data_IF_195923000823
#
_entry.id   IF_195923000823
#
_cell.length_a   1.000
_cell.length_b   1.000
_cell.length_c   1.000
_cell.angle_alpha   90.00
_cell.angle_beta   90.00
_cell.angle_gamma   90.00
#
_symmetry.space_group_name_H-M   'P 1'
#
loop_
_entity.id
_entity.type
_entity.pdbx_description
1 polymer ?
#
# COMPACT_ATOMS: atom_id res chain seq x y z
N UNK A 1 54.69 4.05 21.39
CA UNK A 1 53.82 4.01 21.33
C UNK A 1 52.88 4.00 19.84
N UNK A 2 52.62 3.58 18.79
CA UNK A 2 51.74 3.51 17.55
C UNK A 2 50.80 2.62 17.54
N UNK A 3 49.57 2.94 17.69
CA UNK A 3 48.17 2.89 17.43
C UNK A 3 48.12 2.48 15.58
N UNK A 4 47.55 1.07 15.61
CA UNK A 4 47.39 0.32 14.80
C UNK A 4 45.65 0.59 14.28
N UNK A 5 45.56 1.76 13.38
CA UNK A 5 43.90 2.11 12.60
C UNK A 5 43.35 0.44 12.19
N UNK A 6 42.48 -0.13 12.87
CA UNK A 6 42.12 -1.36 11.70
C UNK A 6 41.18 -0.63 10.79
N UNK A 7 41.24 -1.55 10.13
CA UNK A 7 40.81 -0.80 8.37
C UNK A 7 39.34 -1.32 8.42
N UNK A 8 38.79 -2.03 9.62
CA UNK A 8 36.85 -2.20 9.77
C UNK A 8 36.11 -1.31 9.72
N UNK A 9 36.81 -0.04 11.01
CA UNK A 9 36.35 1.01 11.14
C UNK A 9 35.64 1.77 10.57
N UNK A 10 36.79 2.08 8.98
CA UNK A 10 37.33 3.09 8.20
C UNK A 10 35.71 2.22 7.09
N UNK A 11 35.65 1.39 6.97
CA UNK A 11 34.50 1.06 6.47
C UNK A 11 32.85 1.26 7.05
N UNK A 12 32.75 0.83 8.33
CA UNK A 12 31.67 1.51 8.89
C UNK A 12 31.03 2.66 8.79
N UNK A 13 31.90 3.99 8.61
CA UNK A 13 32.03 5.44 8.67
C UNK A 13 30.84 5.35 7.07
N UNK A 14 31.96 4.77 6.65
CA UNK A 14 31.16 5.09 4.75
C UNK A 14 29.78 4.19 4.67
N UNK A 15 29.86 3.39 4.96
CA UNK A 15 28.30 2.62 4.86
C UNK A 15 27.51 3.51 5.36
N UNK A 16 27.60 3.77 6.33
CA UNK A 16 26.25 4.90 7.28
C UNK A 16 25.75 5.85 6.26
N UNK A 17 26.74 6.93 5.89
CA UNK A 17 26.49 8.04 4.45
C UNK A 17 25.42 7.63 3.67
N UNK A 18 25.53 6.51 2.59
CA UNK A 18 25.00 5.85 1.43
C UNK A 18 23.35 5.55 2.21
N UNK A 19 22.80 5.71 3.22
CA UNK A 19 21.60 5.06 3.62
C UNK A 19 20.60 6.11 3.86
N UNK A 20 20.89 8.25 4.09
CA UNK A 20 20.68 8.90 4.43
C UNK A 20 19.96 9.73 3.14
N UNK A 21 19.87 9.43 2.05
CA UNK A 21 19.97 10.11 0.95
C UNK A 21 18.06 9.76 0.46
N UNK A 22 17.22 10.04 1.17
CA UNK A 22 15.81 9.91 1.27
C UNK A 22 15.65 11.32 0.39
N UNK A 23 15.71 11.32 -0.96
CA UNK A 23 14.35 12.28 -1.54
C UNK A 23 13.12 12.59 -0.91
N UNK A 24 13.80 14.36 -0.48
CA UNK A 24 12.71 15.39 -0.66
C UNK A 24 12.60 15.89 -1.80
N UNK A 25 11.53 15.16 -2.41
CA UNK A 25 10.76 15.83 -3.69
C UNK A 25 9.35 16.36 -4.08
N UNK A 26 8.44 16.44 -2.83
CA UNK A 26 7.20 16.44 -2.43
C UNK A 26 6.51 17.33 -1.97
N UNK A 27 7.17 18.17 -1.69
CA UNK A 27 6.79 19.63 -0.93
C UNK A 27 6.91 20.71 -1.71
N UNK A 28 7.86 20.65 -2.51
CA UNK A 28 7.97 22.68 -3.35
C UNK A 28 7.12 23.08 -4.29
N UNK A 29 5.78 21.91 -4.46
CA UNK A 29 5.20 22.69 -5.51
C UNK A 29 3.41 23.16 -4.60
N UNK A 30 3.59 23.06 -3.20
CA UNK A 30 2.45 23.31 -2.34
C UNK A 30 2.34 25.21 -2.40
N UNK A 31 3.60 25.48 -2.56
CA UNK A 31 3.66 27.42 -2.44
C UNK A 31 3.22 27.89 -3.88
N UNK A 32 3.29 27.32 -4.86
CA UNK A 32 2.77 28.52 -5.93
C UNK A 32 1.89 28.00 -6.61
N UNK A 33 0.63 27.36 -6.45
CA UNK A 33 -0.44 26.84 -6.72
C UNK A 33 -1.73 27.84 -6.11
N UNK A 34 -1.60 28.26 -6.65
CA UNK A 34 -3.12 29.55 -6.27
C UNK A 34 -4.27 28.85 -6.06
N UNK A 35 -4.33 27.66 -5.02
CA UNK A 35 -5.24 26.93 -4.74
C UNK A 35 -7.01 27.23 -4.36
N UNK A 36 -7.69 27.13 -5.40
CA UNK A 36 -9.41 27.22 -4.89
C UNK A 36 -9.50 26.20 -3.81
N UNK A 37 -10.23 26.46 -2.51
CA UNK A 37 -10.50 25.75 -1.38
C UNK A 37 -11.23 25.03 -1.69
N UNK A 38 -12.49 25.03 -2.61
CA UNK A 38 -13.79 24.13 -3.43
C UNK A 38 -12.72 22.95 -3.89
N UNK A 39 -11.58 23.08 -4.96
CA UNK A 39 -11.22 22.07 -5.39
C UNK A 39 -10.26 21.31 -4.61
N UNK A 40 -9.54 21.91 -3.74
CA UNK A 40 -8.87 21.37 -2.76
C UNK A 40 -9.03 20.51 -1.66
N UNK A 41 -10.47 20.93 -1.25
CA UNK A 41 -11.01 19.88 -0.18
C UNK A 41 -12.21 18.52 -1.14
N UNK A 42 -12.39 18.94 -2.49
CA UNK A 42 -12.77 18.07 -3.36
C UNK A 42 -11.74 17.03 -3.48
N UNK A 43 -10.59 17.05 -3.34
CA UNK A 43 -9.31 16.07 -4.08
C UNK A 43 -9.10 15.73 -2.74
N UNK A 44 -9.10 16.18 -2.04
CA UNK A 44 -9.05 15.61 -0.35
C UNK A 44 -9.42 14.32 0.12
N UNK A 45 -11.29 14.45 0.19
CA UNK A 45 -12.16 13.79 -0.16
C UNK A 45 -12.64 12.34 -1.25
N UNK A 46 -11.68 12.82 -2.35
CA UNK A 46 -11.93 11.90 -3.48
C UNK A 46 -10.19 10.97 -2.95
N UNK A 47 -9.24 11.67 -2.67
CA UNK A 47 -8.24 11.00 -1.84
C UNK A 47 -8.29 10.29 -0.68
N UNK A 48 -9.00 10.67 0.19
CA UNK A 48 -9.55 9.98 1.27
C UNK A 48 -10.23 8.19 0.85
N UNK A 49 -11.38 8.78 -0.07
CA UNK A 49 -11.87 7.42 -0.72
C UNK A 49 -11.15 6.22 -1.24
N UNK A 50 -10.54 6.68 -1.79
CA UNK A 50 -9.35 5.64 -2.40
C UNK A 50 -8.26 5.07 -1.51
N UNK A 51 -7.91 5.68 -0.54
CA UNK A 51 -7.28 5.63 0.40
C UNK A 51 -8.02 4.54 1.46
N UNK A 52 -9.48 4.58 1.61
CA UNK A 52 -10.23 3.77 2.67
C UNK A 52 -10.35 2.18 1.55
N UNK A 53 -10.31 2.63 0.24
CA UNK A 53 -10.29 1.39 -0.40
C UNK A 53 -9.34 0.56 -0.34
N UNK A 54 -8.21 1.02 -0.78
CA UNK A 54 -6.44 0.54 -0.74
C UNK A 54 -6.32 -0.19 0.68
N UNK A 55 -7.00 0.57 1.49
CA UNK A 55 -6.80 -0.42 3.11
C UNK A 55 -7.87 -1.22 3.10
N UNK A 56 -9.02 -1.61 2.36
CA UNK A 56 -10.45 -2.41 2.45
C UNK A 56 -9.35 -3.93 1.16
N UNK A 57 -8.90 -3.03 0.43
CA UNK A 57 -7.84 -4.29 -0.53
C UNK A 57 -6.88 -4.94 0.71
N UNK A 58 -6.15 -4.41 1.03
CA UNK A 58 -4.81 -4.88 2.09
C UNK A 58 -5.59 -5.74 3.06
N UNK A 59 -6.32 -5.23 3.78
CA UNK A 59 -7.60 -6.48 4.55
C UNK A 59 -8.19 -7.85 3.72
N UNK A 60 -8.01 -7.90 2.66
CA UNK A 60 -9.16 -8.56 2.07
C UNK A 60 -7.86 -9.57 1.53
N UNK A 61 -6.85 -9.06 1.20
CA UNK A 61 -5.58 -9.81 0.75
C UNK A 61 -5.02 -10.69 1.75
N UNK A 62 -4.73 -10.10 3.24
CA UNK A 62 -4.56 -10.69 4.46
C UNK A 62 -5.95 -11.87 4.87
N UNK A 63 -6.84 -11.58 4.71
CA UNK A 63 -8.19 -12.31 4.81
C UNK A 63 -8.08 -13.65 3.98
N UNK A 64 -7.14 -13.71 2.65
CA UNK A 64 -7.46 -14.64 1.67
C UNK A 64 -5.72 -15.31 2.07
N UNK A 65 -4.40 -14.85 2.74
CA UNK A 65 -3.68 -15.53 3.21
C UNK A 65 -3.98 -16.42 4.24
N UNK A 66 -4.91 -15.77 5.50
CA UNK A 66 -5.20 -16.42 6.91
C UNK A 66 -6.40 -17.45 6.13
N UNK A 67 -7.15 -17.56 5.10
CA UNK A 67 -8.10 -18.81 4.38
C UNK A 67 -7.30 -19.94 4.06
N UNK A 68 -5.95 -19.55 3.13
CA UNK A 68 -5.11 -20.41 2.60
C UNK A 68 -4.53 -21.19 3.78
N UNK A 69 -3.65 -20.60 4.54
CA UNK A 69 -3.03 -20.98 5.60
C UNK A 69 -3.94 -21.94 6.73
N UNK A 70 -5.53 -21.78 7.06
CA UNK A 70 -6.51 -22.08 7.76
C UNK A 70 -6.92 -23.54 6.67
N UNK A 71 -7.08 -23.60 5.39
CA UNK A 71 -7.07 -24.69 4.61
C UNK A 71 -5.59 -25.74 4.71
N UNK A 72 -4.82 -25.78 4.71
CA UNK A 72 -3.43 -25.92 4.98
C UNK A 72 -3.34 -27.00 6.10
N UNK A 73 -3.95 -26.50 7.40
CA UNK A 73 -3.88 -26.76 8.72
C UNK A 73 -5.02 -27.36 9.06
N UNK A 74 -6.04 -27.83 8.16
CA UNK A 74 -7.48 -28.39 8.92
C UNK A 74 -7.38 -29.74 8.30
N UNK A 75 -7.36 -30.55 8.97
CA UNK A 75 -7.66 -32.12 9.05
C UNK A 75 -8.27 -32.57 7.73
N UNK A 76 -7.99 -33.74 7.20
CA UNK A 76 -8.91 -34.13 6.05
C UNK A 76 -10.31 -34.55 6.49
N UNK A 77 -10.49 -35.02 7.52
CA UNK A 77 -11.54 -35.81 8.25
C UNK A 77 -12.40 -34.41 8.46
N UNK A 78 -12.15 -33.17 8.47
CA UNK A 78 -13.00 -32.12 8.34
C UNK A 78 -13.83 -31.69 7.28
N UNK A 79 -13.94 -32.57 6.48
CA UNK A 79 -14.83 -32.18 5.33
C UNK A 79 -15.54 -30.99 4.79
N UNK A 80 -16.55 -30.38 5.48
CA UNK A 80 -16.98 -29.43 5.73
C UNK A 80 -16.59 -27.94 6.04
N UNK A 81 -15.64 -28.34 6.84
CA UNK A 81 -14.52 -27.38 7.11
C UNK A 81 -14.11 -26.67 5.98
N UNK A 82 -13.37 -27.65 5.22
CA UNK A 82 -12.59 -27.64 4.04
C UNK A 82 -13.36 -27.13 3.27
N UNK A 83 -14.22 -27.20 2.72
CA UNK A 83 -15.40 -27.12 1.96
C UNK A 83 -16.07 -25.38 2.06
N UNK A 84 -16.27 -24.84 3.18
CA UNK A 84 -16.92 -23.35 3.91
C UNK A 84 -15.22 -22.42 3.20
N UNK A 85 -14.17 -23.76 3.97
CA UNK A 85 -12.90 -22.28 3.47
C UNK A 85 -12.76 -22.12 1.92
N UNK A 86 -12.76 -22.81 1.13
CA UNK A 86 -13.10 -23.20 -0.05
C UNK A 86 -13.89 -22.14 -0.39
N UNK A 87 -15.34 -22.14 -0.40
CA UNK A 87 -16.19 -21.13 -1.15
C UNK A 87 -16.21 -19.73 -0.02
N UNK A 88 -15.65 -19.55 1.07
CA UNK A 88 -15.16 -18.29 1.48
C UNK A 88 -13.69 -17.89 0.60
N UNK A 89 -12.69 -18.73 0.27
CA UNK A 89 -11.59 -17.76 -0.72
C UNK A 89 -12.52 -17.93 -1.62
N UNK A 90 -13.14 -18.07 -2.88
CA UNK A 90 -14.30 -17.66 -3.86
C UNK A 90 -14.44 -16.39 -3.89
N UNK A 91 -15.27 -16.22 -2.32
CA UNK A 91 -15.92 -14.91 -2.12
C UNK A 91 -14.88 -13.85 -1.72
N UNK A 92 -13.47 -14.40 -1.15
CA UNK A 92 -12.51 -13.00 -0.82
C UNK A 92 -12.16 -12.47 -2.00
N UNK A 93 -11.99 -13.16 -2.81
CA UNK A 93 -11.17 -13.25 -4.76
C UNK A 93 -12.22 -12.74 -5.10
N UNK A 94 -13.72 -12.49 -5.79
CA UNK A 94 -14.42 -12.14 -6.09
C UNK A 94 -14.54 -10.97 -5.87
N UNK A 95 -14.67 -10.51 -4.26
CA UNK A 95 -14.34 -9.18 -3.38
C UNK A 95 -13.27 -7.82 -3.71
N UNK A 96 -12.35 -9.23 -3.76
CA UNK A 96 -10.60 -8.79 -3.88
C UNK A 96 -10.96 -7.77 -5.83
N UNK A 97 -11.19 -8.65 -6.76
CA UNK A 97 -11.39 -7.93 -8.01
C UNK A 97 -12.39 -6.42 -8.37
N UNK A 98 -13.79 -6.89 -7.13
CA UNK A 98 -14.27 -5.58 -7.58
C UNK A 98 -14.10 -4.36 -6.39
N UNK A 99 -12.82 -4.80 -5.53
CA UNK A 99 -12.32 -3.61 -5.15
C UNK A 99 -11.30 -2.85 -5.60
N UNK A 100 -10.81 -4.38 -6.50
CA UNK A 100 -9.65 -3.82 -7.32
C UNK A 100 -10.40 -2.38 -8.63
N UNK A 101 -11.30 -3.14 -9.08
CA UNK A 101 -12.22 -2.03 -10.32
C UNK A 101 -12.87 -0.69 -9.83
N UNK A 102 -12.83 -0.32 -8.29
CA UNK A 102 -13.65 0.50 -7.94
C UNK A 102 -12.31 1.42 -7.70
N UNK A 103 -10.93 0.99 -6.85
CA UNK A 103 -10.14 1.41 -6.83
C UNK A 103 -9.44 2.31 -8.41
N UNK A 104 -9.51 1.11 -9.87
CA UNK A 104 -9.21 1.76 -11.03
C UNK A 104 -10.59 3.22 -11.43
N UNK A 105 -11.47 2.74 -11.24
CA UNK A 105 -12.53 3.78 -11.29
C UNK A 105 -12.72 5.22 -10.60
N UNK A 106 -11.99 4.61 -9.27
CA UNK A 106 -11.73 6.22 -8.44
C UNK A 106 -10.64 7.03 -9.21
N UNK A 107 -9.58 6.29 -9.20
CA UNK A 107 -8.39 6.59 -9.88
C UNK A 107 -8.79 7.64 -11.37
N UNK A 108 -8.92 6.90 -12.08
CA UNK A 108 -9.43 7.70 -13.62
C UNK A 108 -10.76 8.68 -13.15
N UNK A 109 -11.14 8.76 -12.33
CA UNK A 109 -12.39 10.18 -11.57
C UNK A 109 -11.31 11.34 -11.40
N UNK A 110 -10.23 10.30 -10.14
CA UNK A 110 -9.38 11.42 -9.67
C UNK A 110 -8.78 12.55 -10.61
N UNK A 111 -8.20 11.88 -11.89
CA UNK A 111 -7.71 11.70 -13.32
C UNK A 111 -8.41 13.21 -13.91
N UNK A 112 -9.64 12.63 -14.49
CA UNK A 112 -11.00 13.43 -15.04
C UNK A 112 -11.09 14.75 -14.83
N UNK A 113 -11.34 14.88 -13.11
CA UNK A 113 -11.57 15.78 -12.19
C UNK A 113 -10.64 17.08 -12.58
N UNK A 114 -9.40 16.89 -12.17
CA UNK A 114 -8.26 17.54 -12.37
C UNK A 114 -7.36 17.74 -10.99
N UNK A 115 -7.87 17.00 -10.24
CA UNK A 115 -7.10 16.85 -8.98
C UNK A 115 -5.24 16.55 -8.94
N UNK A 116 -4.49 17.43 -8.72
CA UNK A 116 -3.15 16.69 -8.81
C UNK A 116 -3.08 16.22 -7.53
N UNK A 117 -2.23 15.09 -7.79
CA UNK A 117 -1.48 14.48 -6.59
C UNK A 117 -1.83 12.41 -7.09
N UNK A 118 -1.52 12.45 -7.99
CA UNK A 118 -1.51 10.95 -8.23
C UNK A 118 -0.50 10.59 -8.81
N UNK A 119 0.57 10.27 -7.93
CA UNK A 119 2.12 9.81 -7.75
C UNK A 119 1.66 8.22 -8.34
N UNK A 120 1.89 7.82 -9.65
CA UNK A 120 1.88 6.33 -10.15
C UNK A 120 2.97 5.83 -9.53
#
# INVERSE_FOLDING_TARGET
MAQRICPIFLSILVGITVFTSKISYAEDYKRTVITDPSISRRCELLTEKRQEKIANKQRILAMIERNKHLQKITPENKVTVKKKLEVNLGHLQHELILTQTQIQYQEENIVRKGCPGIAL
#
